data_IF_166327074431
#
_entry.id   IF_166327074431
#
_cell.length_a   1.000
_cell.length_b   1.000
_cell.length_c   1.000
_cell.angle_alpha   90.00
_cell.angle_beta   90.00
_cell.angle_gamma   90.00
#
_symmetry.space_group_name_H-M   'P 1'
#
loop_
_entity.id
_entity.type
_entity.pdbx_description
1 polymer ?
#
# COMPACT_ATOMS: atom_id res chain seq x y z
N UNK A 1 -27.43 8.53 -2.40
CA UNK A 1 -26.72 8.25 -3.09
C UNK A 1 -26.47 7.31 -4.23
N UNK A 2 -25.70 7.67 -5.27
CA UNK A 2 -25.41 6.53 -6.13
C UNK A 2 -24.38 6.11 -5.93
N UNK A 3 -23.95 4.75 -5.97
CA UNK A 3 -22.86 4.12 -5.61
C UNK A 3 -22.75 2.64 -6.52
N UNK A 4 -21.42 2.61 -7.04
CA UNK A 4 -21.16 1.74 -8.10
C UNK A 4 -19.65 1.23 -7.93
N UNK A 5 -20.16 -0.23 -7.35
CA UNK A 5 -18.92 -0.68 -7.02
C UNK A 5 -18.43 -1.53 -8.30
N UNK A 6 -16.92 -1.42 -8.62
CA UNK A 6 -16.04 -2.19 -9.55
C UNK A 6 -15.61 -3.27 -9.37
N UNK A 7 -15.44 -5.01 -9.04
CA UNK A 7 -15.09 -5.83 -8.13
C UNK A 7 -13.96 -6.75 -9.37
N UNK A 8 -12.72 -6.90 -8.73
CA UNK A 8 -11.72 -7.56 -9.91
C UNK A 8 -12.25 -8.89 -9.26
N UNK A 9 -12.57 -9.69 -11.07
CA UNK A 9 -13.14 -11.26 -10.44
C UNK A 9 -12.17 -11.97 -11.23
N UNK A 10 -10.72 -11.59 -11.42
CA UNK A 10 -9.74 -11.88 -12.36
C UNK A 10 -9.23 -13.48 -11.43
N UNK A 11 -8.43 -14.00 -12.31
CA UNK A 11 -7.41 -15.62 -11.23
C UNK A 11 -6.71 -15.17 -10.11
N UNK A 12 -6.30 -13.87 -10.06
CA UNK A 12 -5.37 -13.34 -9.29
C UNK A 12 -5.78 -13.34 -7.81
N UNK A 13 -7.47 -12.60 -7.90
CA UNK A 13 -8.00 -12.56 -6.54
C UNK A 13 -8.25 -13.93 -5.63
N UNK A 14 -8.33 -14.94 -6.87
CA UNK A 14 -8.67 -16.53 -5.72
C UNK A 14 -7.60 -16.43 -4.73
N UNK A 15 -6.06 -16.06 -4.82
CA UNK A 15 -4.84 -16.32 -4.30
C UNK A 15 -5.31 -15.64 -2.57
N UNK A 16 -4.78 -16.52 -1.59
CA UNK A 16 -5.13 -16.50 -0.56
C UNK A 16 -4.70 -15.26 0.44
N UNK A 17 -5.45 -14.15 1.11
CA UNK A 17 -4.91 -13.54 2.32
C UNK A 17 -4.06 -13.59 3.00
N UNK A 18 -2.83 -12.69 2.65
CA UNK A 18 -1.33 -13.07 3.04
C UNK A 18 -1.99 -12.70 5.06
N UNK A 19 -2.90 -12.17 5.37
CA UNK A 19 -2.98 -11.34 6.72
C UNK A 19 -3.80 -12.52 7.33
N UNK A 20 -3.30 -13.21 7.52
CA UNK A 20 -3.62 -14.31 8.97
C UNK A 20 -4.39 -13.14 10.22
N UNK A 21 -5.11 -12.56 10.06
CA UNK A 21 -6.18 -12.24 11.94
C UNK A 21 -6.80 -13.26 12.28
N UNK A 22 -6.09 -12.94 13.81
CA UNK A 22 -6.49 -14.23 14.68
C UNK A 22 -8.10 -14.30 14.76
N UNK A 23 -8.74 -12.88 14.41
CA UNK A 23 -10.32 -12.84 14.51
C UNK A 23 -11.03 -13.20 13.65
N UNK A 24 -10.36 -13.72 11.81
CA UNK A 24 -11.42 -14.09 10.85
C UNK A 24 -10.52 -14.94 10.25
N UNK A 25 -10.75 -15.97 9.76
CA UNK A 25 -10.60 -16.86 8.72
C UNK A 25 -11.20 -16.11 7.48
N UNK A 26 -10.26 -15.18 6.25
CA UNK A 26 -10.28 -14.74 5.39
C UNK A 26 -9.17 -15.74 4.44
N UNK A 27 -10.50 -16.24 3.80
CA UNK A 27 -10.20 -16.89 2.76
C UNK A 27 -9.27 -16.39 2.02
N UNK A 28 -9.87 -16.45 0.40
CA UNK A 28 -9.23 -15.93 -0.69
C UNK A 28 -9.65 -13.80 -0.48
N UNK A 29 -8.55 -13.01 -1.50
CA UNK A 29 -8.52 -11.84 -1.60
C UNK A 29 -9.78 -11.52 -2.24
N UNK A 30 -11.00 -12.69 -2.83
CA UNK A 30 -12.23 -12.29 -3.55
C UNK A 30 -12.77 -12.48 -2.34
N UNK A 31 -13.18 -13.13 -1.77
CA UNK A 31 -13.77 -13.60 -0.35
C UNK A 31 -13.55 -12.38 0.66
N UNK A 32 -12.73 -11.59 0.63
CA UNK A 32 -12.20 -10.58 1.71
C UNK A 32 -13.17 -9.36 0.85
N UNK A 33 -12.71 -9.31 -0.20
CA UNK A 33 -13.36 -8.38 -1.18
C UNK A 33 -15.14 -7.96 -1.41
N UNK A 34 -15.30 -9.68 -1.30
CA UNK A 34 -16.81 -9.85 -1.08
C UNK A 34 -17.23 -9.54 -0.10
N UNK A 35 -16.84 -9.70 1.30
CA UNK A 35 -16.93 -9.55 3.05
C UNK A 35 -17.49 -8.04 2.83
N UNK A 36 -16.08 -7.16 2.41
CA UNK A 36 -16.35 -5.66 2.12
C UNK A 36 -17.65 -5.04 1.46
N UNK A 37 -17.85 -5.96 0.21
CA UNK A 37 -19.06 -5.28 -0.28
C UNK A 37 -19.75 -5.94 0.44
N UNK A 38 -20.41 -6.77 1.41
CA UNK A 38 -21.20 -7.28 1.90
C UNK A 38 -21.45 -6.14 2.89
N UNK A 39 -20.54 -6.23 4.13
CA UNK A 39 -20.65 -4.64 4.69
C UNK A 39 -21.29 -3.60 4.00
N UNK A 40 -20.98 -2.80 3.04
CA UNK A 40 -20.85 -1.86 2.65
C UNK A 40 -22.75 -2.00 2.24
N UNK A 41 -23.39 -3.12 1.92
CA UNK A 41 -24.37 -3.40 1.38
C UNK A 41 -25.71 -3.73 2.57
N UNK A 42 -25.20 -4.31 3.23
CA UNK A 42 -25.81 -4.73 4.93
C UNK A 42 -25.66 -3.07 5.27
N UNK A 43 -24.92 -2.67 5.35
CA UNK A 43 -24.80 -1.12 5.95
C UNK A 43 -25.98 -0.09 5.18
N UNK A 44 -25.97 0.33 4.26
CA UNK A 44 -26.65 0.62 3.28
C UNK A 44 -28.38 -0.22 3.33
N UNK A 45 -28.73 -0.86 3.23
CA UNK A 45 -29.77 -1.79 3.82
C UNK A 45 -30.46 -1.10 4.96
N UNK A 46 -29.74 -1.42 6.17
CA UNK A 46 -30.28 -1.06 7.61
C UNK A 46 -30.76 0.36 7.93
N UNK A 47 -29.28 1.57 7.26
CA UNK A 47 -29.38 2.90 7.34
C UNK A 47 -29.95 3.82 6.58
N UNK A 48 -29.55 3.42 4.92
CA UNK A 48 -29.74 4.11 4.36
C UNK A 48 -30.43 3.22 3.12
N UNK A 49 -32.01 3.24 3.08
CA UNK A 49 -32.63 2.44 2.60
C UNK A 49 -33.17 3.56 1.13
N UNK A 50 -32.96 4.69 0.68
CA UNK A 50 -32.65 5.46 -0.51
C UNK A 50 -31.65 5.92 -1.22
N UNK A 51 -30.57 5.11 -0.91
CA UNK A 51 -29.21 4.84 -1.84
C UNK A 51 -29.42 3.73 -2.23
N UNK A 52 -28.74 3.72 -3.54
CA UNK A 52 -29.02 3.53 -4.77
C UNK A 52 -27.47 2.43 -5.10
N UNK A 53 -27.40 0.84 -4.98
CA UNK A 53 -26.12 0.85 -5.15
C UNK A 53 -26.19 -0.86 -6.58
N UNK A 54 -25.18 -0.22 -7.39
CA UNK A 54 -24.85 -0.96 -8.49
C UNK A 54 -23.37 -1.52 -8.56
N UNK A 55 -23.64 -3.26 -8.30
CA UNK A 55 -22.43 -3.97 -8.57
C UNK A 55 -21.67 -4.52 -9.99
N UNK A 56 -20.54 -4.39 -10.34
CA UNK A 56 -20.28 -4.89 -11.77
C UNK A 56 -18.97 -5.79 -11.60
N UNK A 57 -18.79 -6.52 -11.91
CA UNK A 57 -17.27 -7.35 -11.68
C UNK A 57 -16.60 -7.86 -13.13
N UNK A 58 -15.68 -7.42 -13.34
CA UNK A 58 -14.15 -7.51 -14.51
C UNK A 58 -13.48 -8.45 -13.99
N UNK A 59 -12.97 -9.13 -15.25
CA UNK A 59 -12.26 -10.60 -15.17
C UNK A 59 -13.06 -11.90 -14.93
N UNK A 60 -14.63 -11.68 -15.66
CA UNK A 60 -15.21 -13.00 -15.05
C UNK A 60 -15.25 -13.68 -16.33
N UNK A 61 -15.32 -14.83 -16.39
CA UNK A 61 -15.35 -15.94 -17.43
C UNK A 61 -16.32 -15.59 -18.94
N UNK A 62 -17.80 -15.11 -18.04
CA UNK A 62 -18.23 -14.23 -18.85
C UNK A 62 -18.50 -12.95 -19.18
N UNK A 63 -19.01 -12.76 -20.27
CA UNK A 63 -19.52 -11.04 -20.81
C UNK A 63 -21.15 -11.08 -20.39
N UNK A 64 -21.45 -9.91 -19.55
CA UNK A 64 -22.92 -9.77 -19.51
C UNK A 64 -23.00 -8.33 -18.96
N UNK A 65 -22.91 -7.35 -20.25
CA UNK A 65 -23.00 -5.92 -19.99
C UNK A 65 -23.70 -5.30 -21.73
N UNK A 66 -23.79 -3.95 -21.37
CA UNK A 66 -24.85 -3.65 -22.24
C UNK A 66 -23.68 -2.77 -23.69
N UNK A 67 -23.06 -2.47 -23.10
CA UNK A 67 -21.89 -1.85 -24.09
C UNK A 67 -21.65 -2.79 -25.48
N UNK A 68 -20.81 -4.18 -24.90
CA UNK A 68 -20.52 -5.13 -25.20
C UNK A 68 -21.52 -5.55 -26.70
N UNK A 69 -23.02 -5.97 -26.25
CA UNK A 69 -24.01 -6.01 -26.75
C UNK A 69 -24.30 -4.80 -28.15
N UNK A 70 -23.91 -3.40 -27.58
CA UNK A 70 -24.09 -2.18 -28.53
C UNK A 70 -22.22 -2.62 -29.92
N UNK A 71 -21.41 -3.27 -29.39
CA UNK A 71 -20.58 -3.53 -29.93
C UNK A 71 -19.86 -4.76 -29.62
N UNK A 72 -19.30 -6.01 -29.96
CA UNK A 72 -19.56 -7.14 -30.02
C UNK A 72 -17.83 -7.51 -28.95
N UNK A 73 -17.00 -6.92 -29.80
CA UNK A 73 -15.80 -6.57 -29.62
C UNK A 73 -15.29 -6.05 -28.39
N UNK A 74 -15.94 -4.79 -28.05
CA UNK A 74 -15.85 -4.15 -27.24
C UNK A 74 -16.12 -4.74 -25.54
N UNK A 75 -15.56 -4.20 -24.13
CA UNK A 75 -15.36 -4.53 -22.87
C UNK A 75 -16.04 -5.86 -22.47
N UNK A 76 -14.87 -6.89 -23.14
CA UNK A 76 -14.85 -8.60 -22.99
C UNK A 76 -15.11 -8.86 -21.36
N UNK A 77 -15.35 -10.03 -20.70
CA UNK A 77 -14.96 -10.17 -19.54
C UNK A 77 -15.31 -9.37 -18.30
N UNK A 78 -17.10 -8.84 -18.40
CA UNK A 78 -17.28 -7.16 -17.92
C UNK A 78 -18.23 -8.11 -17.74
N UNK A 79 -18.75 -8.57 -16.42
CA UNK A 79 -20.51 -8.69 -16.06
C UNK A 79 -20.96 -7.67 -15.07
N UNK A 80 -22.22 -7.38 -15.44
CA UNK A 80 -23.17 -6.63 -14.41
C UNK A 80 -23.57 -7.28 -13.99
N UNK A 81 -23.58 -7.46 -12.35
CA UNK A 81 -24.08 -8.22 -11.21
C UNK A 81 -25.24 -7.47 -11.24
N UNK A 82 -25.69 -6.36 -10.74
CA UNK A 82 -26.60 -5.26 -10.69
C UNK A 82 -26.75 -3.96 -11.38
N UNK A 83 -27.60 -3.54 -11.75
CA UNK A 83 -27.54 -2.39 -12.11
C UNK A 83 -27.90 -1.11 -11.31
N UNK A 84 -27.73 -0.02 -10.90
CA UNK A 84 -27.87 0.82 -9.91
C UNK A 84 -29.01 0.78 -9.50
N UNK A 85 -29.71 0.32 -8.92
CA UNK A 85 -31.04 0.05 -7.61
C UNK A 85 -30.87 0.20 -6.11
N UNK A 86 -32.58 0.50 -5.44
CA UNK A 86 -32.25 0.47 -4.40
C UNK A 86 -32.02 -1.12 -3.34
N UNK A 87 -31.26 -0.79 -2.52
CA UNK A 87 -30.91 -1.69 -1.58
C UNK A 87 -31.40 -3.01 -1.54
N UNK A 88 -31.24 -4.01 -1.98
CA UNK A 88 -32.51 -5.67 -1.63
C UNK A 88 -31.48 -6.27 -1.21
N UNK A 89 -32.47 -7.30 -0.31
CA UNK A 89 -31.95 -8.72 0.07
C UNK A 89 -31.80 -9.15 -0.56
N UNK A 90 -31.89 -9.62 -1.90
CA UNK A 90 -31.77 -10.18 -3.13
C UNK A 90 -30.14 -9.74 -3.81
N UNK A 91 -30.14 -8.79 -3.30
CA UNK A 91 -28.80 -7.85 -4.11
C UNK A 91 -27.66 -8.77 -2.86
N UNK A 92 -27.75 -8.65 -1.64
CA UNK A 92 -26.96 -9.01 -0.64
C UNK A 92 -26.91 -11.01 -1.10
N UNK A 93 -27.98 -11.58 -1.64
CA UNK A 93 -27.73 -13.02 -1.59
C UNK A 93 -27.10 -13.13 -3.09
N UNK A 94 -27.46 -12.35 -3.81
CA UNK A 94 -26.08 -12.36 -5.29
C UNK A 94 -25.22 -12.21 -4.92
N UNK A 95 -24.56 -11.07 -3.89
CA UNK A 95 -23.29 -10.80 -3.14
C UNK A 95 -22.44 -12.24 -3.00
N UNK A 96 -23.23 -12.92 -2.00
CA UNK A 96 -22.86 -14.26 -1.45
C UNK A 96 -22.79 -15.11 -2.76
N UNK A 97 -23.32 -15.10 -3.78
CA UNK A 97 -22.87 -16.02 -4.76
C UNK A 97 -22.22 -15.96 -5.63
N UNK A 98 -21.77 -14.43 -6.11
CA UNK A 98 -20.43 -14.00 -6.66
C UNK A 98 -19.51 -15.10 -6.12
N UNK A 99 -18.34 -15.44 -7.44
CA UNK A 99 -17.00 -16.17 -7.66
C UNK A 99 -16.21 -15.69 -8.25
N UNK A 100 -15.07 -15.91 -8.56
CA UNK A 100 -14.08 -15.29 -8.82
C UNK A 100 -13.49 -16.09 -10.38
N UNK A 101 -13.22 -16.18 -11.76
CA UNK A 101 -13.23 -16.59 -12.35
C UNK A 101 -11.51 -17.35 -12.60
N UNK A 102 -11.93 -18.85 -12.82
CA UNK A 102 -10.73 -19.91 -12.72
C UNK A 102 -9.85 -20.29 -14.14
N UNK A 103 -10.35 -19.12 -14.99
CA UNK A 103 -9.57 -18.93 -16.41
C UNK A 103 -8.60 -17.74 -16.53
N UNK A 104 -7.75 -17.31 -16.68
CA UNK A 104 -6.92 -15.87 -17.42
C UNK A 104 -7.70 -15.08 -18.07
N UNK A 105 -8.33 -13.75 -17.72
CA UNK A 105 -9.21 -13.25 -18.52
C UNK A 105 -8.46 -12.05 -18.54
N UNK A 106 -8.64 -11.56 -19.96
CA UNK A 106 -8.09 -10.23 -21.00
C UNK A 106 -8.25 -9.16 -20.57
N UNK A 107 -9.49 -9.02 -19.35
CA UNK A 107 -10.29 -8.21 -18.67
C UNK A 107 -9.65 -6.93 -17.97
N UNK A 108 -9.50 -5.79 -18.31
CA UNK A 108 -9.04 -4.46 -18.06
C UNK A 108 -9.64 -3.86 -16.88
N UNK A 109 -9.41 -3.28 -16.07
CA UNK A 109 -10.08 -2.63 -14.60
C UNK A 109 -10.28 -1.25 -15.39
N UNK A 110 -10.10 -0.87 -16.57
CA UNK A 110 -10.61 0.32 -17.46
C UNK A 110 -11.99 0.16 -17.88
N UNK A 111 -12.03 -0.76 -18.68
CA UNK A 111 -12.96 -1.06 -19.17
C UNK A 111 -14.13 -1.53 -18.12
N UNK A 112 -14.53 -2.50 -16.64
CA UNK A 112 -15.13 -2.09 -16.14
C UNK A 112 -15.55 -1.03 -15.48
N UNK A 113 -14.47 -0.09 -15.24
CA UNK A 113 -14.92 1.48 -14.96
C UNK A 113 -15.76 2.17 -15.94
N UNK A 114 -15.35 2.12 -17.20
CA UNK A 114 -16.03 2.69 -18.38
C UNK A 114 -17.97 2.20 -18.40
N UNK A 115 -18.05 1.23 -18.20
CA UNK A 115 -19.19 0.27 -17.98
C UNK A 115 -19.89 0.58 -16.62
N UNK A 116 -19.68 1.15 -15.55
CA UNK A 116 -19.28 1.63 -14.63
C UNK A 116 -19.97 2.76 -14.62
N UNK A 117 -19.22 3.96 -15.18
CA UNK A 117 -19.68 5.08 -15.26
C UNK A 117 -20.78 4.96 -16.55
N UNK A 118 -20.83 4.52 -17.09
CA UNK A 118 -21.90 4.16 -18.08
C UNK A 118 -23.66 3.86 -17.62
N UNK A 119 -23.49 3.19 -16.61
CA UNK A 119 -24.49 2.54 -16.21
C UNK A 119 -24.69 3.68 -15.42
N UNK A 120 -24.03 4.80 -14.51
CA UNK A 120 -23.85 5.39 -13.95
C UNK A 120 -24.95 6.56 -14.60
N UNK A 121 -24.32 7.10 -15.83
CA UNK A 121 -24.93 8.17 -16.64
C UNK A 121 -26.36 7.67 -16.71
N UNK A 122 -26.85 6.53 -17.02
CA UNK A 122 -28.39 6.08 -17.37
C UNK A 122 -29.15 6.33 -16.03
N UNK A 123 -28.61 6.04 -15.02
CA UNK A 123 -29.56 6.41 -13.41
C UNK A 123 -29.43 7.41 -13.40
N UNK A 124 -28.46 8.72 -13.39
CA UNK A 124 -28.36 9.53 -13.16
C UNK A 124 -29.21 11.22 -13.73
N UNK A 125 -29.35 10.44 -15.22
CA UNK A 125 -29.41 11.37 -16.38
C UNK A 125 -30.91 12.40 -16.03
N UNK A 126 -31.86 12.09 -15.23
CA UNK A 126 -32.85 13.00 -14.49
C UNK A 126 -32.87 13.60 -13.22
N UNK A 127 -31.63 12.57 -12.10
CA UNK A 127 -32.26 13.17 -10.98
C UNK A 127 -31.02 13.63 -9.99
N UNK A 128 -31.00 14.14 -9.42
CA UNK A 128 -29.70 14.44 -8.02
C UNK A 128 -28.97 13.76 -7.25
N UNK A 129 -28.38 13.15 -7.94
CA UNK A 129 -27.68 11.93 -6.59
C UNK A 129 -26.31 12.74 -6.22
N UNK A 130 -25.59 12.30 -5.15
CA UNK A 130 -24.07 12.36 -4.79
C UNK A 130 -23.51 10.98 -5.26
N UNK A 131 -22.85 11.50 -6.38
CA UNK A 131 -22.01 9.80 -7.25
C UNK A 131 -20.60 9.56 -6.53
N UNK A 132 -20.89 8.09 -6.34
CA UNK A 132 -19.49 7.55 -5.64
C UNK A 132 -19.20 6.11 -6.37
N UNK A 133 -17.75 6.06 -6.88
CA UNK A 133 -17.72 5.33 -7.72
C UNK A 133 -16.38 4.14 -6.97
N UNK A 134 -16.59 3.16 -6.25
CA UNK A 134 -15.58 2.33 -6.02
C UNK A 134 -15.23 0.84 -6.45
N UNK A 135 -13.84 1.36 -6.63
CA UNK A 135 -12.94 0.02 -7.58
C UNK A 135 -12.25 -0.53 -6.25
N UNK A 136 -12.59 -2.15 -6.07
CA UNK A 136 -11.77 -3.32 -5.62
C UNK A 136 -11.27 -4.12 -6.15
N UNK A 137 -9.97 -3.99 -5.98
CA UNK A 137 -8.43 -4.76 -6.79
C UNK A 137 -7.57 -5.06 -6.52
N UNK A 138 -6.57 -5.84 -6.38
CA UNK A 138 -5.12 -6.26 -6.00
C UNK A 138 -4.25 -5.52 -7.05
N UNK A 139 -4.43 -5.06 -7.93
CA UNK A 139 -3.87 -4.17 -9.52
C UNK A 139 -2.76 -5.13 -9.97
N UNK A 140 -3.29 -6.38 -9.65
CA UNK A 140 -2.21 -7.56 -10.48
C UNK A 140 -2.05 -7.23 -11.76
N UNK A 141 -3.01 -7.75 -12.46
CA UNK A 141 -3.61 -7.34 -14.06
C UNK A 141 -3.20 -6.01 -14.52
N UNK A 142 -2.24 -6.33 -15.65
CA UNK A 142 -1.65 -5.08 -16.46
C UNK A 142 -2.92 -4.29 -17.46
N UNK A 143 -2.76 -3.48 -17.37
CA UNK A 143 -4.14 -2.15 -18.34
C UNK A 143 -3.12 -2.44 -19.70
N UNK A 144 -4.37 -2.83 -20.58
CA UNK A 144 -3.73 -3.12 -21.46
C UNK A 144 -3.84 -1.95 -22.86
N UNK A 145 -5.12 -0.90 -22.56
CA UNK A 145 -5.56 0.16 -23.33
C UNK A 145 -5.21 1.73 -22.67
N UNK A 146 -3.83 2.17 -22.33
CA UNK A 146 -3.43 3.32 -21.46
C UNK A 146 -4.52 4.62 -21.90
N UNK A 147 -4.62 4.93 -23.21
CA UNK A 147 -5.60 6.01 -24.00
C UNK A 147 -6.86 6.15 -23.21
N UNK A 148 -7.41 4.88 -22.70
CA UNK A 148 -8.95 4.50 -22.07
C UNK A 148 -8.82 5.91 -21.00
N UNK A 149 -7.64 5.73 -19.88
CA UNK A 149 -7.27 6.46 -18.80
C UNK A 149 -7.97 8.06 -19.16
N UNK A 150 -7.65 8.55 -20.32
CA UNK A 150 -8.07 9.61 -20.60
C UNK A 150 -9.35 10.32 -20.62
N UNK A 151 -9.86 9.58 -21.35
CA UNK A 151 -12.05 9.11 -21.52
C UNK A 151 -12.19 9.19 -20.15
N UNK A 152 -11.75 7.90 -18.80
CA UNK A 152 -11.96 7.81 -17.89
C UNK A 152 -11.94 9.04 -17.22
N UNK A 153 -11.10 10.16 -17.21
CA UNK A 153 -11.11 11.12 -16.83
C UNK A 153 -11.37 12.39 -16.60
N UNK A 154 -11.85 12.31 -17.90
CA UNK A 154 -12.80 13.60 -18.39
C UNK A 154 -14.71 12.85 -17.89
N UNK A 155 -14.68 11.56 -18.10
CA UNK A 155 -16.19 11.23 -17.70
C UNK A 155 -16.07 11.63 -16.04
N UNK A 156 -15.24 10.87 -15.42
CA UNK A 156 -15.36 11.45 -14.19
C UNK A 156 -15.09 12.84 -13.59
N UNK A 157 -14.47 13.75 -14.14
CA UNK A 157 -14.60 15.10 -13.84
C UNK A 157 -15.83 15.70 -14.49
N UNK A 158 -16.22 15.41 -15.44
CA UNK A 158 -17.92 15.28 -15.94
C UNK A 158 -19.30 15.12 -15.28
N UNK A 159 -19.18 13.79 -14.61
CA UNK A 159 -20.20 13.58 -13.54
C UNK A 159 -20.15 14.07 -12.38
N UNK A 160 -19.20 14.35 -12.19
CA UNK A 160 -18.33 15.02 -10.80
C UNK A 160 -18.41 13.71 -9.47
N UNK A 161 -17.86 12.58 -9.78
CA UNK A 161 -18.02 11.16 -9.08
C UNK A 161 -16.95 11.01 -8.26
N UNK A 162 -17.12 10.67 -7.05
CA UNK A 162 -16.09 10.87 -6.00
C UNK A 162 -15.35 9.42 -6.05
N UNK A 163 -14.35 9.02 -6.83
CA UNK A 163 -13.89 8.16 -7.16
C UNK A 163 -12.75 7.59 -5.47
N UNK A 164 -13.23 6.56 -5.10
CA UNK A 164 -12.48 5.34 -4.09
C UNK A 164 -12.17 4.14 -4.83
N UNK A 165 -10.87 3.87 -4.07
CA UNK A 165 -9.65 2.80 -4.41
C UNK A 165 -9.67 2.00 -3.64
N UNK A 166 -10.19 0.53 -3.60
CA UNK A 166 -9.83 -0.10 -2.35
C UNK A 166 -8.55 -0.94 -2.84
N UNK A 167 -7.52 -1.06 -2.42
CA UNK A 167 -6.22 -2.17 -2.87
C UNK A 167 -6.72 -3.42 -2.11
N UNK A 168 -7.11 -4.55 -2.21
CA UNK A 168 -6.74 -5.53 -1.81
C UNK A 168 -5.03 -5.32 -1.62
N UNK A 169 -4.79 -5.40 -0.31
CA UNK A 169 -2.95 -5.18 -0.08
C UNK A 169 -2.33 -6.81 -0.59
N UNK A 170 -1.68 -6.49 -1.27
CA UNK A 170 -0.55 -7.42 -0.95
C UNK A 170 0.72 -6.78 -0.08
N UNK A 171 0.34 -6.86 1.09
CA UNK A 171 0.98 -6.36 1.84
C UNK A 171 2.37 -7.34 2.01
N UNK A 172 3.92 -6.41 1.19
CA UNK A 172 4.85 -7.24 1.67
C UNK A 172 5.33 -6.75 3.40
N UNK A 173 5.08 -8.06 4.39
CA UNK A 173 4.73 -8.15 5.32
C UNK A 173 6.46 -8.20 5.75
N UNK A 174 6.92 -7.29 6.84
CA UNK A 174 8.43 -7.09 7.38
C UNK A 174 8.16 -8.53 8.02
N UNK A 175 9.15 -9.00 8.39
CA UNK A 175 9.30 -10.37 8.87
C UNK A 175 10.30 -9.53 10.24
N UNK A 176 10.97 -8.69 10.31
CA UNK A 176 11.97 -7.69 11.18
C UNK A 176 12.03 -6.56 10.77
N UNK A 177 11.55 -5.14 11.60
CA UNK A 177 11.91 -4.30 11.41
C UNK A 177 13.16 -3.60 12.93
N UNK A 178 14.61 -4.01 12.15
CA UNK A 178 15.68 -3.46 13.25
C UNK A 178 16.96 -2.85 12.57
N UNK A 179 17.99 -2.54 13.62
CA UNK A 179 18.91 -2.31 13.20
C UNK A 179 19.83 -3.57 12.94
N UNK A 180 20.77 -3.23 12.27
CA UNK A 180 21.76 -4.22 11.24
C UNK A 180 23.14 -3.66 12.05
N UNK A 181 23.75 -4.59 12.60
CA UNK A 181 24.48 -3.69 14.00
C UNK A 181 26.31 -4.40 13.55
N UNK A 182 27.17 -3.49 13.62
CA UNK A 182 28.15 -3.75 12.71
C UNK A 182 29.46 -3.25 14.75
N UNK A 183 29.63 -4.37 15.26
CA UNK A 183 29.72 -3.77 16.38
C UNK A 183 29.24 -3.40 17.35
N UNK A 184 30.05 -2.20 17.94
CA UNK A 184 29.17 -1.23 18.63
C UNK A 184 28.74 0.08 18.75
N UNK A 185 29.51 0.37 17.63
CA UNK A 185 29.93 1.63 17.32
C UNK A 185 29.12 2.49 16.03
N UNK A 186 28.04 1.68 14.93
CA UNK A 186 27.45 1.44 13.99
C UNK A 186 26.62 0.55 13.80
N UNK A 187 24.88 1.09 13.54
CA UNK A 187 24.12 0.63 12.93
C UNK A 187 23.20 1.09 12.30
N UNK A 188 22.72 0.37 11.28
CA UNK A 188 21.95 0.66 10.01
C UNK A 188 20.42 0.25 10.28
N UNK A 189 19.50 1.09 10.43
CA UNK A 189 18.38 0.81 10.41
C UNK A 189 17.59 0.18 9.31
N UNK A 190 16.87 -0.93 9.24
CA UNK A 190 16.91 -2.22 8.44
C UNK A 190 15.58 -3.14 8.33
N UNK A 191 14.64 -3.04 7.12
CA UNK A 191 13.59 -3.95 6.80
C UNK A 191 13.58 -4.87 6.17
N UNK A 192 13.33 -6.55 7.19
CA UNK A 192 13.56 -7.62 6.44
C UNK A 192 12.37 -8.33 5.86
N UNK A 193 12.19 -8.68 4.96
CA UNK A 193 11.09 -9.35 3.93
C UNK A 193 11.58 -10.96 3.65
N UNK A 194 10.53 -11.60 3.73
CA UNK A 194 10.65 -13.14 3.65
C UNK A 194 10.68 -13.27 2.19
N UNK A 195 11.66 -13.65 1.64
CA UNK A 195 11.91 -13.49 -0.07
C UNK A 195 11.33 -15.04 -0.54
N UNK A 196 11.76 -16.03 0.35
CA UNK A 196 10.72 -17.47 0.50
C UNK A 196 10.17 -18.27 1.34
N UNK A 197 8.77 -18.23 1.05
CA UNK A 197 8.37 -19.03 2.20
C UNK A 197 7.53 -20.16 1.83
N UNK A 198 7.73 -21.48 3.01
CA UNK A 198 7.27 -23.01 2.33
C UNK A 198 5.76 -22.72 2.30
N UNK A 199 5.08 -22.79 1.13
CA UNK A 199 3.65 -23.15 1.35
C UNK A 199 3.58 -24.37 1.67
N UNK A 200 2.82 -24.18 3.24
CA UNK A 200 2.14 -25.17 3.78
C UNK A 200 0.33 -25.71 3.16
N UNK A 201 -0.24 -26.54 3.10
CA UNK A 201 -1.91 -26.75 3.17
C UNK A 201 -2.28 -26.36 4.61
N UNK A 202 -3.32 -25.53 4.11
CA UNK A 202 -3.90 -25.61 5.70
C UNK A 202 -4.63 -26.65 6.41
N UNK A 203 -4.03 -26.49 7.64
CA UNK A 203 -4.18 -27.82 8.46
C UNK A 203 -5.50 -28.24 9.11
N UNK A 204 -6.43 -29.32 8.68
CA UNK A 204 -7.83 -29.82 8.95
C UNK A 204 -7.68 -30.10 10.41
N UNK A 205 -8.89 -29.06 10.87
CA UNK A 205 -8.69 -29.65 12.83
C UNK A 205 -9.76 -30.93 12.68
N UNK A 206 -9.44 -31.99 13.71
CA UNK A 206 -10.57 -33.23 13.52
C UNK A 206 -11.43 -32.35 14.74
N UNK A 207 -12.30 -32.19 14.12
CA UNK A 207 -14.02 -32.04 14.89
C UNK A 207 -14.14 -33.76 15.51
N UNK A 208 -14.65 -33.89 16.84
CA UNK A 208 -15.02 -35.03 17.27
C UNK A 208 -16.42 -34.47 17.72
N UNK A 209 -17.31 -35.33 17.11
CA UNK A 209 -18.81 -35.45 17.59
C UNK A 209 -18.66 -35.80 19.05
N UNK A 210 -17.90 -36.35 19.81
CA UNK A 210 -18.01 -36.81 21.39
C UNK A 210 -17.42 -35.90 22.04
N UNK A 211 -15.96 -35.06 22.06
CA UNK A 211 -15.04 -34.26 22.59
C UNK A 211 -15.81 -33.35 23.63
N UNK A 212 -17.35 -32.25 23.60
CA UNK A 212 -17.32 -31.18 24.31
C UNK A 212 -17.44 -31.93 25.99
N UNK A 213 -16.92 -32.73 26.40
CA UNK A 213 -16.63 -32.88 27.70
C UNK A 213 -15.77 -33.70 28.15
N UNK A 214 -14.30 -33.39 27.47
CA UNK A 214 -13.05 -33.88 28.63
C UNK A 214 -12.23 -32.64 28.20
N UNK A 215 -12.41 -32.29 29.81
CA UNK A 215 -11.44 -30.90 30.50
C UNK A 215 -10.30 -32.31 31.45
N UNK A 216 -9.82 -33.35 29.94
CA UNK A 216 -8.56 -33.97 30.38
C UNK A 216 -7.06 -33.31 30.26
N UNK A 217 -6.50 -32.76 31.47
CA UNK A 217 -5.07 -32.21 31.12
C UNK A 217 -4.80 -33.16 30.33
N UNK A 218 -3.91 -32.34 29.15
CA UNK A 218 -3.12 -33.53 28.66
C UNK A 218 -2.07 -33.80 29.32
N UNK A 219 -1.71 -35.19 29.29
CA UNK A 219 -1.21 -36.13 30.56
C UNK A 219 0.36 -35.82 30.90
N UNK A 220 1.17 -34.47 30.13
CA UNK A 220 2.20 -33.82 30.33
C UNK A 220 1.88 -32.71 31.28
N UNK A 221 0.91 -32.43 31.74
CA UNK A 221 0.57 -30.98 32.59
C UNK A 221 -0.07 -31.64 33.76
N UNK A 222 -0.14 -32.72 34.23
CA UNK A 222 -1.24 -33.10 35.50
C UNK A 222 -0.36 -32.88 36.34
N UNK A 223 -0.66 -32.17 37.68
CA UNK A 223 0.07 -31.91 38.84
C UNK A 223 0.77 -32.78 39.58
N UNK A 224 1.86 -33.18 39.68
CA UNK A 224 2.98 -33.91 40.21
C UNK A 224 3.69 -34.45 39.63
N UNK A 225 3.42 -34.48 37.84
CA UNK A 225 4.64 -35.11 37.19
C UNK A 225 5.80 -33.93 36.34
N UNK A 226 7.17 -34.75 36.02
CA UNK A 226 8.24 -33.82 35.99
C UNK A 226 8.32 -34.43 34.49
N UNK A 227 8.55 -33.92 33.50
CA UNK A 227 9.33 -34.17 31.87
C UNK A 227 10.82 -34.69 32.44
N UNK A 228 10.92 -35.68 31.75
CA UNK A 228 12.11 -36.14 31.86
C UNK A 228 13.26 -36.27 30.79
N UNK A 229 14.30 -35.63 31.12
CA UNK A 229 14.82 -35.38 29.55
C UNK A 229 15.89 -36.61 29.61
N UNK A 230 16.33 -36.83 28.19
CA UNK A 230 17.05 -38.68 28.17
C UNK A 230 18.21 -37.88 28.11
N UNK A 231 19.47 -37.96 28.59
CA UNK A 231 20.49 -38.01 28.18
C UNK A 231 20.96 -39.52 27.85
N UNK A 232 22.25 -39.31 27.64
CA UNK A 232 23.11 -40.71 27.04
C UNK A 232 23.60 -41.55 28.13
N UNK A 233 23.25 -41.16 29.31
CA UNK A 233 23.96 -41.57 30.60
C UNK A 233 23.22 -41.88 32.07
N UNK A 234 21.67 -41.05 31.91
CA UNK A 234 20.80 -41.12 32.85
C UNK A 234 19.69 -40.22 32.48
N UNK A 235 18.24 -40.89 32.35
CA UNK A 235 17.13 -39.77 32.42
C UNK A 235 17.41 -38.45 33.66
N UNK A 236 16.97 -37.04 33.07
CA UNK A 236 17.48 -36.00 34.18
C UNK A 236 16.07 -35.65 34.51
N UNK A 237 15.76 -35.54 35.68
CA UNK A 237 14.35 -34.63 36.28
C UNK A 237 14.46 -33.45 36.15
N UNK A 238 14.14 -32.64 34.54
CA UNK A 238 13.88 -31.55 34.14
C UNK A 238 12.64 -30.95 34.52
N UNK A 239 12.20 -29.89 35.50
CA UNK A 239 11.12 -29.08 35.49
C UNK A 239 10.73 -28.00 34.01
N UNK A 240 9.87 -27.54 34.28
CA UNK A 240 9.55 -26.86 33.23
C UNK A 240 10.13 -25.37 33.75
N UNK A 241 10.06 -25.01 34.82
CA UNK A 241 10.80 -23.84 35.75
C UNK A 241 12.26 -24.26 35.74
N UNK A 242 12.98 -25.02 35.54
CA UNK A 242 14.11 -25.34 35.32
C UNK A 242 14.62 -25.17 34.27
N UNK A 243 14.05 -25.87 33.47
CA UNK A 243 13.80 -25.40 31.78
C UNK A 243 13.84 -24.29 31.32
N UNK A 244 12.97 -23.16 31.98
CA UNK A 244 12.68 -21.71 31.33
C UNK A 244 14.13 -20.89 32.22
N UNK A 245 14.44 -21.41 33.18
CA UNK A 245 15.76 -20.94 34.07
C UNK A 245 16.98 -20.51 33.21
N UNK A 246 17.51 -21.90 32.48
CA UNK A 246 18.51 -22.22 32.04
C UNK A 246 18.99 -22.30 30.88
N UNK A 247 17.34 -21.65 30.34
CA UNK A 247 17.18 -21.43 28.40
C UNK A 247 18.11 -20.17 28.12
N UNK A 248 19.08 -19.77 27.08
CA UNK A 248 19.71 -18.73 26.95
C UNK A 248 18.52 -17.32 26.72
N UNK A 249 18.78 -16.88 27.22
CA UNK A 249 18.22 -14.99 26.87
C UNK A 249 18.97 -14.57 26.02
N UNK A 250 18.21 -13.87 24.90
CA UNK A 250 18.52 -13.43 24.11
C UNK A 250 17.85 -12.00 23.63
N UNK A 251 18.38 -11.16 22.99
CA UNK A 251 18.09 -10.26 22.92
C UNK A 251 17.58 -9.97 21.02
N UNK A 252 17.03 -9.25 20.63
CA UNK A 252 16.48 -9.45 19.38
C UNK A 252 17.64 -8.41 18.88
N UNK A 253 17.66 -8.74 17.57
CA UNK A 253 19.27 -7.84 17.09
C UNK A 253 19.37 -8.45 15.39
N UNK A 254 20.14 -7.81 14.95
CA UNK A 254 20.98 -8.50 13.28
C UNK A 254 22.04 -7.99 13.63
N UNK A 255 23.62 -8.89 14.20
CA UNK A 255 24.85 -8.27 14.79
C UNK A 255 25.21 -9.13 13.33
N UNK A 256 26.36 -8.17 12.67
CA UNK A 256 27.40 -8.74 12.00
C UNK A 256 28.63 -9.14 12.64
N UNK A 257 28.87 -10.71 12.44
CA UNK A 257 29.72 -11.28 13.08
C UNK A 257 31.54 -10.86 12.56
N UNK A 258 31.21 -11.30 11.14
CA UNK A 258 32.73 -10.57 9.99
C UNK A 258 32.17 -10.98 8.67
N UNK A 259 32.90 -10.72 7.55
CA UNK A 259 33.21 -10.91 6.54
C UNK A 259 34.08 -11.55 5.75
N UNK A 260 33.50 -12.90 4.86
CA UNK A 260 34.18 -13.88 4.79
C UNK A 260 34.41 -14.23 2.76
N UNK A 261 35.19 -14.65 2.05
CA UNK A 261 35.09 -14.77 1.23
C UNK A 261 34.41 -15.71 0.57
N UNK A 262 33.65 -15.02 -0.88
CA UNK A 262 32.36 -15.60 -1.63
C UNK A 262 33.23 -17.22 -1.93
N UNK A 263 34.37 -17.41 -1.94
CA UNK A 263 34.64 -18.73 -2.55
C UNK A 263 34.42 -20.13 -1.20
N UNK A 264 34.50 -19.49 -0.38
CA UNK A 264 34.16 -20.32 0.92
C UNK A 264 32.47 -20.84 1.34
N UNK A 265 31.96 -20.58 0.03
CA UNK A 265 30.49 -20.62 0.31
C UNK A 265 30.51 -21.81 -0.24
N UNK A 266 29.70 -22.63 -0.15
CA UNK A 266 28.64 -24.18 -0.83
C UNK A 266 27.58 -23.76 -0.45
N UNK A 267 26.92 -24.05 -1.65
CA UNK A 267 25.77 -23.81 -1.72
C UNK A 267 24.43 -25.13 -0.78
N UNK A 268 25.54 -26.18 0.18
CA UNK A 268 24.45 -27.30 0.67
C UNK A 268 24.74 -26.93 2.57
N UNK A 269 25.30 -25.13 2.51
CA UNK A 269 25.75 -24.48 3.82
C UNK A 269 24.06 -24.11 3.92
N UNK A 270 23.27 -23.57 3.01
CA UNK A 270 21.68 -23.15 3.01
C UNK A 270 21.04 -24.18 3.64
N UNK A 271 20.32 -23.25 5.24
CA UNK A 271 19.61 -24.33 5.85
C UNK A 271 18.14 -24.33 5.90
N UNK A 272 17.84 -22.98 5.71
CA UNK A 272 16.47 -22.33 5.25
C UNK A 272 15.88 -21.29 4.27
N UNK A 273 14.84 -20.81 4.43
CA UNK A 273 14.51 -20.06 3.51
C UNK A 273 15.12 -18.90 3.30
N UNK A 274 15.57 -18.17 2.40
CA UNK A 274 15.80 -16.97 2.06
C UNK A 274 15.04 -15.48 2.78
N UNK A 275 15.87 -14.43 2.92
CA UNK A 275 15.03 -13.32 3.49
C UNK A 275 15.82 -12.19 2.57
N UNK A 276 15.34 -10.96 2.27
CA UNK A 276 15.45 -9.85 1.12
C UNK A 276 15.67 -9.15 2.32
N UNK A 277 16.46 -8.28 2.41
CA UNK A 277 16.90 -6.95 3.61
C UNK A 277 17.51 -6.28 2.72
N UNK A 278 16.61 -4.67 3.14
CA UNK A 278 16.40 -3.33 3.11
C UNK A 278 17.04 -2.16 3.84
N UNK A 279 17.22 -1.27 3.42
CA UNK A 279 17.12 0.08 4.51
C UNK A 279 15.95 0.30 4.59
N UNK A 280 15.93 1.09 6.14
CA UNK A 280 14.35 1.43 6.35
C UNK A 280 14.10 2.41 5.08
N UNK A 281 13.05 2.46 4.75
CA UNK A 281 11.88 3.37 3.64
C UNK A 281 12.25 4.50 3.93
N UNK A 282 11.39 4.76 5.04
CA UNK A 282 12.14 6.21 5.97
C UNK A 282 13.20 6.98 5.54
N UNK A 283 13.84 6.21 6.19
CA UNK A 283 15.13 7.03 5.72
C UNK A 283 16.21 6.60 4.95
N UNK A 284 16.30 8.02 3.88
CA UNK A 284 17.32 7.77 2.58
C UNK A 284 18.63 7.51 2.72
N UNK A 285 19.29 7.76 4.25
CA UNK A 285 20.67 7.78 4.62
C UNK A 285 21.14 6.11 5.13
N UNK A 286 19.85 5.47 5.76
CA UNK A 286 19.81 4.23 5.64
C UNK A 286 20.10 3.12 4.81
N UNK A 287 19.30 3.73 3.46
CA UNK A 287 19.08 3.50 1.63
C UNK A 287 20.25 3.46 0.87
N UNK A 288 21.38 4.31 0.96
CA UNK A 288 22.60 4.51 0.42
C UNK A 288 23.58 4.26 1.51
N UNK A 289 23.32 3.96 2.89
CA UNK A 289 24.30 2.67 3.61
C UNK A 289 24.28 1.43 3.16
N UNK A 290 23.40 0.79 3.31
CA UNK A 290 22.63 -0.42 2.63
C UNK A 290 23.63 -0.30 0.93
N UNK A 291 23.42 0.01 -0.10
CA UNK A 291 23.94 0.08 -1.08
C UNK A 291 25.16 0.44 -1.65
N UNK A 292 25.59 1.08 -0.65
CA UNK A 292 27.32 1.65 -0.34
C UNK A 292 28.13 0.01 0.73
N UNK A 293 27.43 -0.60 1.22
CA UNK A 293 27.70 -1.74 1.60
C UNK A 293 27.79 -3.02 1.06
N UNK A 294 26.47 -3.22 0.31
CA UNK A 294 26.24 -4.69 -1.30
C UNK A 294 27.22 -4.05 -2.15
N UNK A 295 27.75 -2.52 -2.43
CA UNK A 295 28.96 -2.35 -3.87
C UNK A 295 30.13 -2.40 -2.98
N UNK A 296 30.27 -2.23 -2.14
CA UNK A 296 31.91 -2.90 -1.34
C UNK A 296 32.10 -4.42 -1.23
N UNK A 297 30.96 -4.98 -0.41
CA UNK A 297 30.90 -6.59 -0.34
C UNK A 297 31.13 -7.55 -2.28
N UNK A 298 30.52 -6.68 -3.06
CA UNK A 298 30.41 -7.39 -4.53
C UNK A 298 32.05 -7.05 -4.88
N UNK A 299 32.31 -5.82 -5.09
CA UNK A 299 33.61 -5.57 -5.52
C UNK A 299 34.67 -6.39 -4.41
N UNK A 300 34.64 -6.88 -3.22
CA UNK A 300 35.81 -7.42 -2.62
C UNK A 300 34.98 -8.86 -2.89
N UNK A 301 34.15 -9.25 -3.57
CA UNK A 301 33.77 -10.83 -3.62
C UNK A 301 33.54 -11.27 -2.89
N UNK A 302 32.84 -10.38 -1.61
CA UNK A 302 32.61 -11.12 -0.19
C UNK A 302 31.07 -11.45 0.28
N UNK A 303 31.15 -12.15 1.34
CA UNK A 303 29.73 -12.29 1.80
C UNK A 303 29.64 -11.89 3.67
N UNK A 304 29.16 -11.60 4.53
CA UNK A 304 28.87 -11.15 5.88
C UNK A 304 28.16 -12.51 6.12
N UNK A 305 28.89 -12.57 7.67
CA UNK A 305 27.79 -13.33 8.70
C UNK A 305 27.41 -12.58 9.51
N UNK A 306 26.08 -12.71 9.96
CA UNK A 306 25.52 -12.15 10.66
C UNK A 306 24.53 -13.18 12.03
N UNK A 307 24.61 -12.78 12.68
CA UNK A 307 23.72 -13.15 14.06
C UNK A 307 22.40 -12.79 14.20
N UNK A 308 21.18 -13.67 13.81
CA UNK A 308 19.81 -13.01 13.78
C UNK A 308 19.03 -13.45 14.65
N UNK A 309 18.63 -12.66 15.72
CA UNK A 309 17.35 -12.69 16.43
C UNK A 309 16.08 -12.52 16.16
N UNK A 310 15.27 -12.96 15.85
CA UNK A 310 13.71 -12.52 15.41
C UNK A 310 12.87 -12.16 16.33
N UNK A 311 12.78 -12.90 17.44
CA UNK A 311 12.01 -12.06 18.46
C UNK A 311 12.71 -11.97 19.81
N UNK A 312 13.13 -11.31 20.81
CA UNK A 312 13.51 -11.93 22.17
C UNK A 312 13.51 -12.83 22.83
N UNK A 313 14.19 -13.98 23.21
CA UNK A 313 14.69 -15.24 23.67
C UNK A 313 14.10 -16.32 22.87
N UNK A 314 13.90 -15.94 21.47
CA UNK A 314 14.56 -17.08 20.20
C UNK A 314 15.80 -17.19 20.41
N UNK A 315 15.96 -18.44 19.50
CA UNK A 315 17.18 -18.80 19.39
C UNK A 315 17.91 -18.49 18.08
N UNK A 316 19.03 -18.13 18.66
CA UNK A 316 20.22 -17.09 17.83
C UNK A 316 20.38 -18.14 16.35
N UNK A 317 20.47 -17.69 15.44
CA UNK A 317 20.71 -18.33 14.26
C UNK A 317 21.83 -17.52 13.22
N UNK A 318 22.49 -18.30 12.77
CA UNK A 318 23.76 -17.36 12.48
C UNK A 318 23.21 -17.68 10.72
N UNK A 319 23.63 -16.21 10.17
CA UNK A 319 22.92 -15.78 8.69
C UNK A 319 24.05 -15.64 7.75
N UNK A 320 23.61 -15.55 6.77
CA UNK A 320 24.83 -15.34 5.56
C UNK A 320 23.96 -14.55 4.74
N UNK A 321 25.01 -13.28 4.60
CA UNK A 321 24.38 -11.94 4.06
C UNK A 321 25.01 -11.93 2.50
N UNK A 322 24.04 -12.18 1.33
CA UNK A 322 24.88 -12.17 -0.13
C UNK A 322 24.40 -10.55 -0.89
N UNK A 323 24.89 -10.57 -1.45
CA UNK A 323 24.58 -9.29 -2.44
C UNK A 323 23.63 -9.94 -3.58
N UNK A 324 22.70 -9.24 -3.80
CA UNK A 324 21.92 -9.91 -4.85
C UNK A 324 22.68 -9.11 -6.89
N UNK A 325 23.06 -9.77 -7.15
CA UNK A 325 24.10 -9.64 -8.91
C UNK A 325 22.56 -8.93 -9.79
N UNK A 326 21.47 -9.34 -9.70
CA UNK A 326 20.80 -9.06 -10.83
C UNK A 326 20.39 -7.37 -9.97
N UNK A 327 20.69 -6.59 -11.08
CA UNK A 327 20.23 -5.26 -11.32
C UNK A 327 18.93 -5.54 -12.48
N UNK A 328 19.63 -6.12 -13.78
CA UNK A 328 18.54 -6.41 -14.97
C UNK A 328 17.14 -6.67 -14.71
N UNK A 329 16.63 -7.40 -13.41
CA UNK A 329 15.50 -7.64 -13.36
C UNK A 329 14.43 -6.53 -12.88
N UNK A 330 15.30 -5.26 -12.12
CA UNK A 330 14.29 -3.98 -11.94
C UNK A 330 14.29 -3.03 -12.99
N UNK A 331 15.20 -2.89 -14.13
CA UNK A 331 15.23 -2.41 -15.24
C UNK A 331 13.87 -1.98 -16.06
N UNK A 332 13.37 -2.79 -16.20
CA UNK A 332 11.84 -2.89 -17.07
C UNK A 332 10.88 -2.06 -16.05
N UNK A 333 10.75 -2.62 -14.76
CA UNK A 333 9.76 -1.60 -13.70
C UNK A 333 10.53 -0.41 -13.15
N UNK A 334 11.42 -0.11 -13.52
CA UNK A 334 12.47 0.91 -12.70
C UNK A 334 11.03 2.40 -12.93
N UNK A 335 11.30 2.31 -14.15
CA UNK A 335 10.16 3.80 -14.56
C UNK A 335 8.95 3.67 -14.04
N UNK A 336 8.17 2.61 -14.20
CA UNK A 336 7.02 2.59 -13.62
C UNK A 336 6.97 2.99 -11.99
N UNK A 337 7.64 2.30 -11.21
CA UNK A 337 8.16 2.73 -9.83
C UNK A 337 9.00 4.42 -9.97
N UNK A 338 9.45 4.56 -10.63
CA UNK A 338 9.59 6.14 -10.27
C UNK A 338 9.04 6.95 -10.86
N UNK A 339 7.78 6.71 -12.24
CA UNK A 339 6.28 7.70 -12.29
C UNK A 339 5.42 7.56 -10.91
N UNK A 340 5.14 5.80 -10.32
CA UNK A 340 4.49 5.94 -9.17
C UNK A 340 5.09 6.47 -8.12
N UNK A 341 6.10 6.36 -7.82
CA UNK A 341 6.66 7.64 -6.76
C UNK A 341 6.37 8.81 -6.84
N UNK A 342 6.46 9.42 -8.08
CA UNK A 342 6.21 10.85 -7.89
C UNK A 342 4.85 10.96 -8.43
N UNK A 343 3.91 10.30 -8.42
CA UNK A 343 2.51 10.36 -8.53
C UNK A 343 1.86 10.32 -6.90
N UNK A 344 2.32 8.98 -6.27
CA UNK A 344 2.87 9.28 -4.33
C UNK A 344 2.73 10.66 -3.72
N UNK A 345 4.01 10.94 -3.86
CA UNK A 345 4.38 12.22 -3.36
C UNK A 345 3.67 13.41 -3.99
N UNK A 346 3.29 13.47 -5.02
CA UNK A 346 1.94 14.12 -5.25
C UNK A 346 1.37 13.83 -4.48
N UNK A 347 0.30 13.22 -4.15
CA UNK A 347 -1.22 12.92 -3.40
C UNK A 347 -0.42 13.00 -1.84
N UNK A 348 0.41 12.64 -1.58
CA UNK A 348 0.73 13.42 0.05
C UNK A 348 1.65 14.86 0.42
N UNK A 349 1.72 15.39 -0.97
CA UNK A 349 2.21 16.99 -0.20
C UNK A 349 0.64 17.44 -0.79
N UNK A 350 -0.65 17.02 -1.51
CA UNK A 350 -1.52 17.21 -1.45
C UNK A 350 -2.50 17.09 -0.03
N UNK A 351 -2.01 16.20 0.58
CA UNK A 351 -3.26 15.60 1.71
C UNK A 351 -2.13 16.56 2.80
N UNK A 352 -0.91 17.14 2.87
CA UNK A 352 -0.34 17.84 3.99
C UNK A 352 -0.26 19.07 4.00
N UNK A 353 -1.35 19.96 3.12
CA UNK A 353 -2.03 21.03 2.98
C UNK A 353 -3.15 21.08 3.46
N UNK A 354 -4.12 20.51 4.69
CA UNK A 354 -5.57 20.22 5.25
C UNK A 354 -5.57 19.80 6.16
N UNK A 355 -5.22 20.47 7.12
CA UNK A 355 -5.76 20.20 8.55
C UNK A 355 -6.17 21.54 8.83
N UNK A 356 -6.82 22.33 8.68
CA UNK A 356 -7.25 23.62 9.34
C UNK A 356 -8.59 23.77 8.80
N UNK A 357 -10.00 23.02 9.35
CA UNK A 357 -11.01 23.89 9.36
C UNK A 357 -11.69 22.85 10.12
N UNK A 358 -11.84 22.38 11.69
CA UNK A 358 -12.80 21.88 12.25
C UNK A 358 -13.18 23.00 13.52
N UNK A 359 -14.47 23.45 12.80
CA UNK A 359 -15.29 24.01 14.27
C UNK A 359 -16.43 25.29 13.69
N UNK A 360 -17.27 24.85 14.47
CA UNK A 360 -18.57 25.17 13.76
C UNK A 360 -19.53 26.08 15.21
N UNK A 361 -20.13 27.29 14.84
CA UNK A 361 -20.42 28.25 16.18
C UNK A 361 -19.43 28.94 16.53
N UNK A 362 -19.69 30.53 16.70
CA UNK A 362 -20.77 31.20 15.86
C UNK A 362 -20.08 32.97 16.62
N UNK A 363 -20.94 33.84 15.59
CA UNK A 363 -20.18 35.60 15.97
C UNK A 363 -19.34 35.42 16.08
N UNK A 364 -18.62 36.29 15.27
CA UNK A 364 -17.61 37.63 15.19
C UNK A 364 -17.48 38.07 13.60
N UNK A 365 -17.85 39.63 13.18
CA UNK A 365 -17.83 40.78 12.89
C UNK A 365 -16.46 40.50 11.66
N UNK A 366 -17.12 40.62 10.35
CA UNK A 366 -16.02 41.55 9.71
C UNK A 366 -15.18 42.71 9.83
N UNK A 367 -13.73 42.19 9.68
CA UNK A 367 -12.82 43.02 10.72
C UNK A 367 -11.37 42.86 10.49
N UNK A 368 -10.55 43.12 9.93
CA UNK A 368 -9.05 43.36 9.99
C UNK A 368 -8.42 40.92 10.21
N UNK A 369 -8.93 40.16 9.05
CA UNK A 369 -7.46 39.73 8.53
C UNK A 369 -6.49 40.44 7.77
N UNK A 370 -4.90 40.30 8.46
CA UNK A 370 -4.05 40.24 7.76
C UNK A 370 -3.38 39.29 6.89
N UNK A 371 -3.04 39.68 5.83
CA UNK A 371 -2.80 38.57 4.70
C UNK A 371 -1.91 37.88 4.80
N UNK A 372 -2.54 36.53 4.40
CA UNK A 372 -1.33 35.19 4.77
C UNK A 372 0.57 35.54 3.97
N UNK A 373 1.27 35.01 4.35
CA UNK A 373 2.72 34.97 4.14
C UNK A 373 2.70 34.23 3.08
N UNK A 374 3.18 34.70 1.98
CA UNK A 374 3.55 34.08 0.39
C UNK A 374 4.69 33.51 0.58
N UNK A 375 5.01 32.64 0.52
CA UNK A 375 6.13 31.56 0.98
C UNK A 375 7.45 31.48 -0.33
N UNK A 376 8.67 32.26 0.24
CA UNK A 376 9.64 32.51 -0.63
C UNK A 376 10.80 31.45 -1.31
N UNK A 377 10.32 31.63 -2.63
CA UNK A 377 11.30 30.49 -3.23
C UNK A 377 12.30 31.41 -3.62
N UNK A 378 13.46 31.21 -3.96
CA UNK A 378 15.22 31.60 -4.03
C UNK A 378 14.79 31.34 -5.76
N UNK A 379 14.01 30.19 -6.04
CA UNK A 379 14.10 29.92 -7.83
C UNK A 379 13.67 30.97 -8.69
N UNK A 380 12.07 31.04 -7.96
CA UNK A 380 11.43 32.54 -8.11
C UNK A 380 11.90 34.20 -8.35
N UNK A 381 12.67 34.34 -7.77
CA UNK A 381 13.21 35.65 -7.68
C UNK A 381 14.39 35.36 -8.63
N UNK A 382 15.38 34.58 -8.64
CA UNK A 382 16.30 34.09 -9.66
C UNK A 382 15.79 34.31 -11.56
N UNK A 383 14.53 33.70 -11.45
CA UNK A 383 13.21 33.83 -12.91
C UNK A 383 13.07 35.27 -13.05
N UNK A 384 12.25 36.03 -11.86
CA UNK A 384 12.02 37.56 -12.38
C UNK A 384 13.44 38.03 -12.46
N UNK A 385 14.72 37.58 -11.67
CA UNK A 385 15.56 38.71 -12.11
C UNK A 385 16.70 37.99 -13.92
N UNK A 386 16.36 36.77 -14.23
CA UNK A 386 16.37 37.02 -15.19
C UNK A 386 15.49 37.22 -16.32
N UNK A 387 13.91 37.21 -15.95
CA UNK A 387 13.36 37.74 -16.96
C UNK A 387 12.86 39.05 -17.30
N UNK A 388 13.97 39.82 -15.85
CA UNK A 388 14.09 41.76 -15.99
C UNK A 388 15.36 42.03 -16.66
N UNK A 389 15.97 41.29 -16.93
CA UNK A 389 17.21 40.88 -17.27
C UNK A 389 17.12 41.04 -18.77
N UNK A 390 16.25 39.97 -19.46
CA UNK A 390 16.45 39.27 -20.68
C UNK A 390 14.98 40.26 -21.67
N UNK A 391 14.03 41.26 -20.52
CA UNK A 391 12.41 42.05 -21.15
C UNK A 391 12.79 42.95 -20.90
N UNK A 392 13.53 43.35 -20.29
CA UNK A 392 13.91 44.82 -18.89
C UNK A 392 13.45 45.96 -20.29
N UNK A 393 13.18 46.92 -19.61
CA UNK A 393 12.57 48.42 -20.06
C UNK A 393 12.97 48.56 -21.47
N UNK A 394 14.39 48.62 -21.65
CA UNK A 394 15.38 48.85 -22.82
C UNK A 394 15.71 48.03 -23.77
N UNK A 395 15.29 47.02 -23.88
CA UNK A 395 14.66 45.75 -24.97
C UNK A 395 13.92 45.09 -25.15
N UNK A 396 12.75 45.78 -25.98
CA UNK A 396 12.04 44.81 -26.54
C UNK A 396 10.65 45.08 -26.62
N UNK A 397 9.65 45.23 -28.09
CA UNK A 397 8.38 44.96 -27.80
C UNK A 397 7.36 44.03 -27.26
N UNK A 398 7.72 42.55 -26.57
CA UNK A 398 6.99 42.01 -25.24
C UNK A 398 6.87 43.54 -24.06
N UNK A 399 7.72 43.74 -23.56
CA UNK A 399 7.45 44.95 -22.38
C UNK A 399 6.46 45.39 -22.54
N UNK A 400 5.95 46.39 -23.67
CA UNK A 400 5.16 47.42 -23.96
C UNK A 400 3.88 47.18 -23.86
N UNK A 401 4.21 45.60 -24.67
CA UNK A 401 2.88 45.01 -24.55
C UNK A 401 2.14 44.87 -22.83
N UNK A 402 3.29 44.06 -22.07
CA UNK A 402 2.84 44.12 -20.72
C UNK A 402 2.21 44.98 -20.31
N UNK A 403 2.67 46.08 -20.36
CA UNK A 403 2.89 47.42 -19.66
C UNK A 403 0.79 48.19 -20.06
N UNK A 404 1.07 47.57 -21.29
CA UNK A 404 -0.65 47.82 -22.14
C UNK A 404 -1.45 47.85 -21.50
N UNK A 405 -1.31 45.64 -21.12
CA UNK A 405 -2.09 44.96 -20.82
C UNK A 405 -2.15 45.25 -18.78
N UNK A 406 -1.23 46.12 -18.86
CA UNK A 406 -1.59 46.07 -17.03
C UNK A 406 -1.30 45.30 -16.25
N UNK A 407 -0.14 44.56 -16.48
CA UNK A 407 0.79 43.58 -16.06
C UNK A 407 2.04 43.75 -15.19
N UNK A 408 1.65 43.90 -13.86
CA UNK A 408 2.80 44.39 -12.97
C UNK A 408 3.77 43.43 -12.55
N UNK A 409 4.64 42.92 -12.90
CA UNK A 409 5.64 42.04 -12.05
C UNK A 409 6.61 42.63 -11.17
N UNK A 410 5.87 43.04 -10.18
CA UNK A 410 6.53 43.24 -8.76
C UNK A 410 7.33 42.22 -8.09
N UNK A 411 8.78 42.31 -7.24
CA UNK A 411 9.12 41.78 -6.15
C UNK A 411 9.48 42.77 -5.03
N UNK A 412 8.92 41.88 -3.51
CA UNK A 412 9.07 42.20 -2.57
C UNK A 412 10.14 43.29 -2.35
N UNK A 413 11.43 43.60 -3.21
CA UNK A 413 12.55 43.55 -2.89
C UNK A 413 12.22 45.50 -3.19
N UNK A 414 11.68 45.67 -4.35
CA UNK A 414 11.24 46.71 -5.18
C UNK A 414 9.79 47.70 -4.67
N UNK A 415 9.56 47.75 -3.39
CA UNK A 415 8.84 48.45 -3.02
C UNK A 415 9.46 49.05 -1.40
N UNK A 416 9.42 50.14 -1.62
CA UNK A 416 9.82 51.45 -0.56
C UNK A 416 9.30 51.60 0.45
N UNK A 417 7.87 51.35 0.22
CA UNK A 417 6.61 51.26 1.32
C UNK A 417 6.93 50.11 2.35
N UNK A 418 7.87 49.04 2.27
CA UNK A 418 7.97 48.63 3.09
C UNK A 418 9.15 48.19 4.06
N UNK A 419 9.81 48.86 3.82
CA UNK A 419 10.79 49.08 4.89
C UNK A 419 10.98 49.97 6.24
N UNK A 420 10.20 49.49 7.30
CA UNK A 420 10.03 49.67 8.74
C UNK A 420 11.48 49.33 9.32
N UNK A 421 11.93 50.12 9.33
CA UNK A 421 13.69 50.41 10.28
C UNK A 421 13.37 50.14 11.98
N UNK A 422 14.49 48.74 12.58
CA UNK A 422 14.54 48.56 13.39
C UNK A 422 14.59 49.12 14.80
N UNK A 423 14.68 50.89 14.93
CA UNK A 423 14.67 51.98 15.30
C UNK A 423 13.17 52.12 15.47
N UNK A 424 12.06 52.22 14.78
CA UNK A 424 10.12 52.22 14.96
C UNK A 424 9.75 51.13 15.27
N UNK A 425 10.89 49.72 15.79
CA UNK A 425 10.38 49.00 16.29
C UNK A 425 10.68 48.07 18.22
N UNK A 426 11.52 49.25 18.95
CA UNK A 426 11.41 49.64 20.29
C UNK A 426 10.57 50.79 20.34
#
# INVERSE_FOLDING_TARGET
>A
EAIMIVLDASVAMRSPLAEVTRKVEVGSRFEAAKSAIQGIVNQKLLFRKNDEVGIIMYGTEGTDNQLNADDDNSYKHVTVVSSAAPVTIDLAKQVLAMEAASVETPADVLDGIIVALDLMIRRTDNKKYDKRLVVITDAATRINNPSDMEVVCTMIQNLDVHLQIMCVPIMCTTKMRGNLEFGDAMSIPVYVFAKVLEATIPSLQKESQVAKQSTTYAEDDAPGKVRMERTSFAPIPFSTADQAALKLLTTRGLKVLGFVDKSQWKHGLGMTGTDAVFGDFTKPKAQEAIHALSTAMHAEGKFALARFVRVANAAPKVVAFHVREDRTLFEPALAAIHAFDKAFQLKEAAKAKDHKKKSFWSDVSIGDMKPADIHRTTLFNAFLHRAKAEFGPSNGPVWQLLVEHHVTLLSTRDDPSCDTSVREAE
#
